data_IF_660490521157
#
_entry.id   IF_660490521157
#
_cell.length_a   1.000
_cell.length_b   1.000
_cell.length_c   1.000
_cell.angle_alpha   90.00
_cell.angle_beta   90.00
_cell.angle_gamma   90.00
#
_symmetry.space_group_name_H-M   'P 1'
#
loop_
_entity.id
_entity.type
_entity.pdbx_description
1 polymer ?
#
# COMPACT_ATOMS: atom_id res chain seq x y z
N UNK A 1 -6.59 -0.87 21.86
CA UNK A 1 -6.68 0.32 21.62
C UNK A 1 -7.53 0.49 20.25
N UNK A 2 -8.49 1.15 20.28
CA UNK A 2 -9.22 1.53 18.84
C UNK A 2 -9.02 2.76 18.44
N UNK A 3 -7.72 2.87 18.12
CA UNK A 3 -7.61 3.76 17.58
C UNK A 3 -8.38 4.25 15.50
N UNK A 4 -9.23 4.17 15.37
CA UNK A 4 -10.01 4.34 14.63
C UNK A 4 -9.08 6.07 13.73
N UNK A 5 -7.91 5.86 13.71
CA UNK A 5 -7.39 6.95 12.37
C UNK A 5 -8.42 6.62 11.52
N UNK A 6 -8.98 8.66 11.24
CA UNK A 6 -9.67 9.11 10.35
C UNK A 6 -9.53 8.41 8.82
N UNK A 7 -10.01 8.63 7.99
CA UNK A 7 -9.67 8.14 6.53
C UNK A 7 -8.64 9.34 6.25
N UNK A 8 -7.61 8.62 5.83
CA UNK A 8 -6.23 8.74 5.26
C UNK A 8 -6.01 9.13 3.47
N UNK A 9 -6.72 10.55 3.57
CA UNK A 9 -6.00 10.83 2.16
C UNK A 9 -5.17 10.36 1.43
N UNK A 10 -5.22 9.74 -0.06
CA UNK A 10 -4.04 9.02 -0.49
C UNK A 10 -4.00 9.96 -1.85
N UNK A 11 -2.88 10.38 -2.23
CA UNK A 11 -2.31 10.88 -3.37
C UNK A 11 -0.90 10.27 -3.78
N UNK A 12 -1.05 10.66 -5.03
CA UNK A 12 0.34 9.94 -5.96
C UNK A 12 1.86 10.58 -6.10
N UNK A 13 2.92 10.30 -5.48
CA UNK A 13 3.74 11.23 -4.96
C UNK A 13 4.54 11.25 -3.46
N UNK A 14 2.75 10.44 -3.09
CA UNK A 14 3.42 10.87 -1.61
C UNK A 14 3.92 10.00 -1.32
N UNK A 15 4.92 10.34 0.15
CA UNK A 15 4.92 9.23 1.31
C UNK A 15 4.59 8.48 1.95
N UNK A 16 4.53 7.32 2.10
CA UNK A 16 4.04 6.57 2.63
C UNK A 16 4.62 5.54 3.58
N UNK A 17 4.66 5.11 5.15
CA UNK A 17 5.42 3.87 5.72
C UNK A 17 4.09 2.76 5.48
N UNK A 18 4.62 1.68 5.34
CA UNK A 18 4.26 0.34 5.66
C UNK A 18 3.92 0.33 6.96
N UNK A 19 2.81 -0.42 7.80
CA UNK A 19 2.64 -0.33 9.15
C UNK A 19 2.27 -1.67 9.73
N UNK A 20 2.61 -2.85 8.65
CA UNK A 20 2.36 -4.08 8.57
C UNK A 20 3.41 -5.23 7.84
N UNK A 21 4.04 -6.17 8.68
CA UNK A 21 5.13 -6.94 7.54
C UNK A 21 4.40 -7.60 6.52
N UNK A 22 4.74 -7.48 5.29
CA UNK A 22 3.98 -7.69 3.73
C UNK A 22 4.28 -8.52 3.65
N UNK A 23 6.39 -8.52 2.94
CA UNK A 23 6.98 -9.67 2.29
C UNK A 23 8.26 -9.35 3.22
N UNK A 24 8.51 -10.14 4.47
CA UNK A 24 10.01 -9.87 4.83
C UNK A 24 11.16 -10.45 4.17
N UNK A 25 11.08 -11.54 3.40
CA UNK A 25 11.99 -11.96 2.38
C UNK A 25 12.50 -11.17 1.36
N UNK A 26 11.57 -9.72 0.65
CA UNK A 26 11.71 -8.59 0.11
C UNK A 26 12.36 -7.89 0.61
N UNK A 27 12.20 -7.76 2.19
CA UNK A 27 12.58 -6.31 3.06
C UNK A 27 11.17 -5.71 2.94
N UNK A 28 10.32 -5.53 2.83
CA UNK A 28 8.92 -5.21 2.83
C UNK A 28 8.66 -5.46 4.30
N UNK A 29 8.94 -4.76 5.52
CA UNK A 29 8.87 -4.99 7.09
C UNK A 29 7.85 -4.02 7.62
N UNK A 30 7.76 -3.73 8.71
CA UNK A 30 6.62 -2.89 9.59
C UNK A 30 8.21 -1.90 9.27
N UNK A 31 7.38 -0.40 9.26
CA UNK A 31 8.47 0.97 8.81
C UNK A 31 9.47 0.94 7.95
N UNK A 32 9.24 0.44 7.00
CA UNK A 32 9.40 0.34 5.60
C UNK A 32 8.72 1.63 5.08
N UNK A 33 9.49 2.40 4.29
CA UNK A 33 8.95 3.72 3.81
C UNK A 33 9.09 3.81 2.47
N UNK A 34 8.45 4.30 1.79
CA UNK A 34 8.37 4.20 0.09
C UNK A 34 7.34 5.73 -0.36
N UNK A 35 7.27 5.51 -1.51
CA UNK A 35 6.30 6.77 -2.54
C UNK A 35 5.67 5.94 -3.08
N UNK A 36 4.08 6.35 -2.73
CA UNK A 36 3.07 5.89 -3.45
C UNK A 36 2.89 6.71 -5.03
N UNK A 37 2.68 5.04 -5.68
CA UNK A 37 2.90 5.67 -7.50
C UNK A 37 1.78 4.90 -7.82
N UNK A 38 0.67 3.95 -7.70
CA UNK A 38 -0.66 3.47 -8.16
C UNK A 38 -1.43 3.74 -6.93
N UNK A 39 -2.84 4.47 -7.21
CA UNK A 39 -4.08 3.68 -6.15
C UNK A 39 -4.99 2.75 -7.18
N UNK A 40 -5.55 1.69 -6.72
CA UNK A 40 -6.28 1.16 -7.33
C UNK A 40 -7.72 1.30 -6.40
N UNK A 41 -8.96 1.47 -6.71
CA UNK A 41 -10.10 1.70 -6.39
C UNK A 41 -11.73 1.36 -6.50
N UNK A 42 -12.71 1.04 -5.88
CA UNK A 42 -13.93 1.25 -6.79
C UNK A 42 -14.58 2.36 -6.18
N UNK A 43 -15.58 3.12 -6.93
CA UNK A 43 -16.86 3.73 -6.63
C UNK A 43 -18.19 3.26 -6.38
N UNK A 44 -18.46 3.45 -5.20
CA UNK A 44 -20.18 2.99 -5.23
C UNK A 44 -21.07 4.00 -5.32
N UNK A 45 -22.29 3.21 -5.79
CA UNK A 45 -23.24 4.40 -6.06
C UNK A 45 -23.37 6.22 -5.43
N UNK A 46 -22.85 6.27 -4.11
CA UNK A 46 -22.83 7.57 -4.39
C UNK A 46 -21.50 8.48 -4.61
N UNK A 47 -21.58 7.56 -5.37
CA UNK A 47 -19.39 7.93 -5.76
C UNK A 47 -18.60 8.24 -4.72
N UNK A 48 -18.80 7.47 -3.30
CA UNK A 48 -17.21 7.38 -2.95
C UNK A 48 -16.46 6.04 -2.83
N UNK A 49 -15.45 6.62 -3.14
CA UNK A 49 -14.21 5.72 -3.26
C UNK A 49 -13.75 4.59 -2.53
N UNK A 50 -13.58 3.46 -2.50
CA UNK A 50 -13.46 2.57 -1.81
C UNK A 50 -11.92 1.82 -2.21
N UNK A 51 -10.67 1.84 -1.34
CA UNK A 51 -9.08 1.68 -1.90
C UNK A 51 -9.62 -0.33 -2.00
N UNK A 52 -8.97 -0.30 -2.71
CA UNK A 52 -8.23 -2.03 -2.89
C UNK A 52 -6.95 -2.25 -2.60
N UNK A 53 -6.38 -1.21 -3.70
CA UNK A 53 -4.89 -1.70 -3.48
C UNK A 53 -4.03 -0.53 -4.06
N UNK A 54 -2.68 -0.33 -3.71
CA UNK A 54 -2.27 0.69 -4.12
C UNK A 54 -0.41 0.08 -4.49
N UNK A 55 -0.02 0.85 -4.98
CA UNK A 55 1.71 0.21 -5.52
C UNK A 55 2.70 1.45 -5.04
N UNK A 56 3.27 1.10 -4.02
CA UNK A 56 4.29 1.50 -3.40
C UNK A 56 5.49 0.82 -3.86
N UNK A 57 6.64 2.42 -4.27
CA UNK A 57 8.17 2.28 -4.61
C UNK A 57 8.71 2.49 -3.38
N UNK A 58 9.78 0.99 -2.88
CA UNK A 58 10.39 0.97 -1.50
C UNK A 58 11.94 1.10 -1.99
N UNK A 59 12.59 2.32 -1.64
CA UNK A 59 14.10 1.77 -2.64
C UNK A 59 14.96 0.64 -1.94
N UNK A 60 14.22 0.27 -0.64
CA UNK A 60 15.33 -0.87 0.23
C UNK A 60 14.05 -2.24 0.35
N UNK A 61 13.60 -2.35 -0.38
CA UNK A 61 13.15 -3.36 -1.35
C UNK A 61 13.74 -4.36 -1.97
N UNK A 62 14.14 -5.49 -1.14
CA UNK A 62 15.21 -6.65 -1.85
C UNK A 62 14.61 -7.71 -2.90
N UNK A 63 15.29 -8.23 -3.66
CA UNK A 63 14.30 -9.44 -4.45
C UNK A 63 14.00 -9.10 -5.58
N UNK A 64 13.47 -10.48 -6.32
CA UNK A 64 13.32 -9.92 -7.91
C UNK A 64 12.05 -9.01 -8.20
N UNK A 65 11.63 -8.31 -9.22
CA UNK A 65 10.94 -7.42 -9.31
C UNK A 65 9.53 -8.33 -9.38
N UNK A 66 8.26 -8.12 -9.44
CA UNK A 66 7.27 -8.69 -9.20
C UNK A 66 6.97 -8.85 -11.22
N UNK A 67 5.96 -9.46 -11.52
CA UNK A 67 5.34 -9.46 -12.83
C UNK A 67 4.85 -8.68 -13.38
N UNK A 68 4.54 -7.80 -14.14
CA UNK A 68 4.46 -6.18 -14.32
C UNK A 68 4.18 -5.16 -14.21
N UNK A 69 5.51 -4.91 -12.47
CA UNK A 69 5.76 -4.25 -11.75
C UNK A 69 6.98 -3.68 -12.38
N UNK A 70 7.79 -2.78 -12.26
CA UNK A 70 9.34 -2.04 -12.04
C UNK A 70 10.06 -2.60 -10.83
N UNK A 71 11.41 -2.86 -10.94
CA UNK A 71 11.77 -3.02 -9.58
C UNK A 71 11.40 -2.33 -8.28
N UNK A 72 12.11 -2.60 -6.88
CA UNK A 72 11.59 -2.11 -6.08
C UNK A 72 9.60 -1.90 -5.71
N UNK A 73 8.70 -1.76 -6.63
CA UNK A 73 7.45 -1.83 -6.56
C UNK A 73 6.79 -2.78 -5.97
N UNK A 74 5.80 -2.70 -4.81
CA UNK A 74 5.51 -3.60 -3.69
C UNK A 74 3.67 -2.95 -4.51
N UNK A 75 3.10 -4.31 -4.20
CA UNK A 75 1.46 -4.12 -4.33
C UNK A 75 1.18 -3.83 -2.69
N UNK A 76 0.53 -2.92 -2.00
CA UNK A 76 0.03 -3.30 -1.05
C UNK A 76 -1.35 -3.20 -0.99
N UNK A 77 -1.80 -4.08 -0.27
CA UNK A 77 -3.29 -4.78 -0.47
C UNK A 77 -4.31 -4.15 0.69
N UNK A 78 -5.66 -3.85 0.52
CA UNK A 78 -6.42 -3.64 1.64
C UNK A 78 -6.15 -4.53 2.45
N UNK A 79 -6.07 -4.86 3.91
CA UNK A 79 -6.39 -5.61 4.69
C UNK A 79 -8.23 -5.25 5.17
N UNK A 80 -8.70 -6.83 5.07
CA UNK A 80 -10.02 -7.10 5.29
C UNK A 80 -9.92 -7.84 6.57
N UNK A 81 -10.43 -6.94 7.90
CA UNK A 81 -10.89 -7.35 9.17
C UNK A 81 -12.11 -7.67 8.85
N UNK A 82 -12.88 -9.27 8.71
CA UNK A 82 -13.94 -9.64 8.65
C UNK A 82 -14.41 -9.35 10.15
N UNK A 83 -15.49 -8.79 10.23
CA UNK A 83 -16.17 -8.15 11.92
C UNK A 83 -16.90 -9.77 12.50
#
# INVERSE_FOLDING_TARGET
TSYRLGKLPLAIGMPVMVTQNFDVQAGIVNGSTGTLKQIRYAVDESGKRYLHSCVVHIPDMEGPALPNLPPQHAPILVDTVDL
#
